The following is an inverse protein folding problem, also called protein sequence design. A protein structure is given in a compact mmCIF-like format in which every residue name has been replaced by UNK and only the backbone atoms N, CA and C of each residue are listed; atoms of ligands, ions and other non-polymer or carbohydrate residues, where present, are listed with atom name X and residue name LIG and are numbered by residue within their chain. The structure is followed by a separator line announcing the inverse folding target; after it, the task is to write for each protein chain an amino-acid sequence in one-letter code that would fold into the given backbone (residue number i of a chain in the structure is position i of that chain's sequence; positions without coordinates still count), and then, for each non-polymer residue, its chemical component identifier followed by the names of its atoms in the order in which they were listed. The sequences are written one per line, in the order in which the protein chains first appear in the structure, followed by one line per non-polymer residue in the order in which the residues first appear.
data_IF_727264279974
#
_entry.id   IF_727264279974
#
_cell.length_a   1.000
_cell.length_b   1.000
_cell.length_c   1.000
_cell.angle_alpha   90.00
_cell.angle_beta   90.00
_cell.angle_gamma   90.00
#
_symmetry.space_group_name_H-M   'P 1'
#
loop_
_entity.id
_entity.type
_entity.pdbx_description
1 polymer ?
#
# COMPACT_ATOMS: atom_id res chain seq x y z
N UNK A 1 -2.15 -7.24 22.24
CA UNK A 1 -2.70 -5.94 21.95
C UNK A 1 -4.34 -6.48 21.30
N UNK A 2 -5.06 -5.30 21.70
CA UNK A 2 -6.42 -5.58 21.38
C UNK A 2 -7.08 -4.47 20.12
N UNK A 3 -5.88 -3.42 19.91
CA UNK A 3 -6.09 -2.68 18.94
C UNK A 3 -5.09 -1.91 18.07
N UNK A 4 -4.96 -1.35 16.92
CA UNK A 4 -4.10 -0.30 16.77
C UNK A 4 -4.28 1.24 17.44
N UNK A 5 -2.69 1.30 17.82
CA UNK A 5 -2.80 2.79 18.38
C UNK A 5 -1.87 3.40 17.79
N UNK A 6 -1.68 4.99 18.10
CA UNK A 6 -0.72 6.26 17.39
C UNK A 6 -2.18 6.85 17.08
N UNK A 7 -1.55 8.08 16.12
CA UNK A 7 -2.63 9.03 15.62
C UNK A 7 -2.96 8.94 14.13
N UNK A 8 -4.29 7.97 14.34
CA UNK A 8 -4.64 7.59 13.31
C UNK A 8 -5.63 8.44 12.54
N UNK A 9 -5.69 9.88 12.66
CA UNK A 9 -6.57 10.12 12.25
C UNK A 9 -6.45 11.06 10.50
N UNK A 10 -5.47 11.07 10.52
CA UNK A 10 -4.68 11.36 9.06
C UNK A 10 -4.80 9.95 8.08
N UNK A 11 -5.03 8.79 8.32
CA UNK A 11 -4.84 7.51 7.42
C UNK A 11 -5.88 7.63 6.29
N UNK A 12 -6.90 8.52 6.60
CA UNK A 12 -7.44 8.06 5.19
C UNK A 12 -7.74 9.48 4.36
N UNK A 13 -6.76 10.63 4.49
CA UNK A 13 -6.65 12.31 4.31
C UNK A 13 -5.73 11.97 3.10
N UNK A 14 -6.08 12.26 2.18
CA UNK A 14 -4.56 12.53 1.31
C UNK A 14 -4.46 13.71 1.02
N UNK A 15 -4.99 14.63 1.05
CA UNK A 15 -4.94 16.02 0.81
C UNK A 15 -4.11 17.03 2.30
N UNK A 16 -3.33 16.40 2.86
CA UNK A 16 -2.71 16.61 4.34
C UNK A 16 -1.80 17.84 3.91
N UNK A 17 -0.98 18.07 2.59
CA UNK A 17 -0.23 19.04 1.83
C UNK A 17 -1.23 19.09 0.01
N UNK A 18 -0.57 20.49 0.07
CA UNK A 18 -1.27 20.91 -1.25
C UNK A 18 -0.63 20.20 -2.55
N UNK A 19 -1.06 19.83 -3.64
CA UNK A 19 -0.80 18.96 -4.68
C UNK A 19 0.07 19.47 -5.07
N UNK A 20 1.33 19.28 -5.53
CA UNK A 20 2.45 19.91 -6.92
C UNK A 20 2.60 18.89 -8.04
N UNK A 21 2.16 19.84 -8.82
CA UNK A 21 1.88 18.64 -10.30
C UNK A 21 3.22 18.11 -11.27
N UNK A 22 2.99 16.78 -11.22
CA UNK A 22 4.28 16.24 -11.59
C UNK A 22 4.89 15.19 -10.31
N UNK A 23 4.42 15.85 -9.31
CA UNK A 23 5.57 15.71 -8.00
C UNK A 23 4.67 14.91 -7.05
N UNK A 24 2.97 15.41 -6.60
CA UNK A 24 2.33 14.52 -5.96
C UNK A 24 2.05 12.96 -6.29
N UNK A 25 2.36 12.13 -5.02
CA UNK A 25 2.27 10.99 -5.63
C UNK A 25 1.60 10.58 -3.71
N UNK A 26 0.55 9.94 -3.84
CA UNK A 26 0.20 9.16 -3.14
C UNK A 26 -0.31 7.69 -3.21
N UNK A 27 0.07 6.83 -1.88
CA UNK A 27 -0.52 5.51 -1.93
C UNK A 27 -0.40 4.78 -0.60
N UNK A 28 -1.17 4.04 -0.27
CA UNK A 28 -0.96 3.09 0.27
C UNK A 28 -0.68 1.63 -0.29
N UNK A 29 0.14 0.75 0.45
CA UNK A 29 0.74 -0.11 0.22
C UNK A 29 0.64 -1.51 1.36
N UNK A 30 0.72 -2.26 1.15
CA UNK A 30 0.74 -3.46 2.13
C UNK A 30 1.90 -4.51 1.79
N UNK A 31 2.83 -5.03 2.34
CA UNK A 31 3.29 -6.12 2.28
C UNK A 31 3.07 -7.54 3.58
N UNK A 32 3.30 -8.79 2.99
CA UNK A 32 2.60 -9.80 3.54
C UNK A 32 3.63 -10.93 3.31
N UNK A 33 4.07 -11.24 4.35
CA UNK A 33 5.25 -12.20 4.17
C UNK A 33 4.33 -13.53 5.35
N UNK A 34 4.61 -14.77 4.35
CA UNK A 34 4.28 -16.23 4.60
C UNK A 34 5.25 -17.30 4.97
N UNK A 35 5.27 -17.72 5.92
CA UNK A 35 6.45 -18.77 5.76
C UNK A 35 6.06 -19.85 4.64
N UNK A 36 6.87 -20.16 3.83
CA UNK A 36 6.18 -21.27 2.77
C UNK A 36 6.78 -22.68 4.15
N UNK A 37 5.43 -23.09 3.81
CA UNK A 37 5.91 -24.63 4.94
C UNK A 37 6.27 -25.75 3.45
N UNK A 38 6.95 -25.82 2.63
CA UNK A 38 8.02 -26.64 1.80
C UNK A 38 9.38 -26.52 2.18
N UNK A 39 9.66 -25.27 2.96
CA UNK A 39 11.21 -24.45 2.47
C UNK A 39 11.13 -23.44 3.57
N UNK A 40 11.55 -23.09 5.00
CA UNK A 40 11.24 -22.78 5.82
C UNK A 40 12.38 -21.38 5.62
N UNK A 41 13.40 -21.32 4.76
CA UNK A 41 14.01 -20.12 5.21
C UNK A 41 13.71 -19.00 4.14
N UNK A 42 12.49 -19.48 3.02
CA UNK A 42 12.30 -18.31 2.42
C UNK A 42 10.70 -18.14 2.75
N UNK A 43 10.24 -16.55 2.20
CA UNK A 43 8.34 -16.69 2.46
C UNK A 43 8.36 -16.72 1.27
N UNK A 44 6.99 -17.03 1.33
CA UNK A 44 5.51 -16.47 0.18
C UNK A 44 5.35 -15.10 0.38
N UNK A 45 5.28 -14.03 -0.31
CA UNK A 45 5.19 -12.32 -0.26
C UNK A 45 3.83 -11.80 -1.56
N UNK A 46 2.95 -11.15 -0.69
CA UNK A 46 2.06 -10.60 -1.50
C UNK A 46 2.06 -9.17 -0.66
N UNK A 47 2.70 -8.23 -2.30
CA UNK A 47 1.92 -6.52 -2.34
C UNK A 47 0.77 -6.16 -3.36
N UNK A 48 0.26 -5.32 -2.33
CA UNK A 48 -0.78 -4.90 -3.24
C UNK A 48 -1.01 -3.09 -2.90
N UNK A 49 -0.77 -2.33 -3.65
CA UNK A 49 -0.38 -0.90 -3.91
C UNK A 49 -1.73 -0.37 -4.75
N UNK A 50 -2.28 0.88 -3.77
CA UNK A 50 -3.23 1.84 -4.30
C UNK A 50 -3.04 2.92 -4.45
N UNK A 51 -2.60 3.58 -5.46
CA UNK A 51 -1.90 4.79 -5.81
C UNK A 51 -2.61 5.54 -6.54
N UNK A 52 -1.93 6.88 -6.74
CA UNK A 52 -2.30 7.76 -7.35
C UNK A 52 -1.40 9.33 -7.75
N UNK A 53 -1.11 9.18 -8.45
CA UNK A 53 -0.21 10.45 -8.70
C UNK A 53 -1.01 12.16 -9.31
N UNK A 54 -0.69 13.31 -8.82
CA UNK A 54 -1.05 14.29 -9.86
C UNK A 54 0.09 14.39 -11.00
N UNK A 55 -0.42 13.93 -12.53
CA UNK A 55 0.15 13.78 -13.36
C UNK A 55 -0.73 13.73 -14.92
N UNK A 56 0.17 14.65 -15.81
CA UNK A 56 -0.88 14.01 -17.56
C UNK A 56 -0.93 12.48 -17.71
N UNK A 57 0.03 11.80 -17.70
CA UNK A 57 0.23 10.40 -17.97
C UNK A 57 1.51 9.95 -17.18
N UNK A 58 1.19 8.46 -16.77
CA UNK A 58 3.01 8.38 -16.43
C UNK A 58 3.06 6.51 -16.65
N UNK A 59 3.93 6.34 -17.08
CA UNK A 59 4.50 4.79 -17.44
C UNK A 59 4.95 3.97 -16.16
N UNK A 60 4.20 2.83 -15.71
CA UNK A 60 4.34 1.96 -14.79
C UNK A 60 4.34 0.65 -15.16
N UNK A 61 5.28 -0.33 -15.34
CA UNK A 61 5.80 -1.53 -15.64
C UNK A 61 5.12 -2.10 -17.15
N UNK A 62 5.63 -0.97 -18.01
CA UNK A 62 5.27 -1.07 -19.54
C UNK A 62 3.81 -0.22 -19.90
N UNK A 63 2.86 -0.10 -19.26
CA UNK A 63 1.87 0.50 -19.27
C UNK A 63 1.50 1.54 -19.01
N UNK A 64 0.75 2.33 -20.25
CA UNK A 64 0.70 3.84 -19.96
C UNK A 64 -0.84 4.23 -19.15
N UNK A 65 -0.62 4.55 -18.21
CA UNK A 65 -1.70 5.37 -17.44
C UNK A 65 -1.87 6.99 -17.43
N UNK A 66 -2.77 7.42 -17.80
CA UNK A 66 -3.43 8.44 -17.99
C UNK A 66 -4.74 9.10 -16.77
N UNK A 67 -4.72 9.63 -16.36
CA UNK A 67 -5.60 10.09 -14.58
C UNK A 67 -6.88 10.13 -15.76
N UNK A 68 -7.26 11.08 -16.49
CA UNK A 68 -7.72 12.10 -16.84
C UNK A 68 -8.99 12.85 -16.00
N UNK A 69 -8.79 12.83 -14.73
CA UNK A 69 -9.11 14.04 -14.10
C UNK A 69 -7.83 14.08 -12.74
N UNK A 70 -8.40 15.10 -11.54
CA UNK A 70 -7.53 15.57 -10.71
C UNK A 70 -8.61 14.71 -9.51
N UNK A 71 -7.54 14.56 -7.88
CA UNK A 71 -8.14 14.48 -7.30
C UNK A 71 -9.50 15.40 -6.38
N UNK A 72 -10.30 14.59 -6.02
CA UNK A 72 -11.98 15.82 -5.94
C UNK A 72 -11.96 15.16 -4.23
N UNK A 73 -12.35 16.16 -3.59
CA UNK A 73 -12.81 16.05 -2.19
C UNK A 73 -14.10 16.69 -1.76
N UNK A 74 -14.87 16.06 -1.03
CA UNK A 74 -16.37 16.00 -0.78
C UNK A 74 -16.70 16.94 -0.09
N UNK A 75 -18.11 17.98 0.36
CA UNK A 75 -17.89 19.06 1.81
C UNK A 75 -17.68 18.01 3.37
N UNK A 76 -18.07 16.56 3.00
CA UNK A 76 -17.69 15.82 4.39
C UNK A 76 -16.38 15.14 4.07
N UNK A 77 -15.36 15.83 3.42
CA UNK A 77 -13.78 15.20 3.18
C UNK A 77 -13.55 13.94 2.91
N UNK A 78 -14.52 13.46 2.24
CA UNK A 78 -14.36 12.49 1.99
C UNK A 78 -13.41 12.23 -0.09
N UNK A 79 -12.73 11.63 -0.44
CA UNK A 79 -11.67 11.63 -1.65
C UNK A 79 -12.05 11.15 -2.55
N UNK A 80 -12.29 11.47 -3.84
CA UNK A 80 -12.28 10.60 -5.35
C UNK A 80 -10.89 10.97 -5.84
N UNK A 81 -10.46 9.58 -6.08
CA UNK A 81 -8.77 9.58 -6.44
C UNK A 81 -8.89 8.78 -7.73
N UNK A 82 -8.58 9.31 -9.36
CA UNK A 82 -8.40 8.15 -10.35
C UNK A 82 -6.78 7.74 -9.88
N UNK A 83 -6.85 6.49 -10.04
CA UNK A 83 -5.62 5.93 -9.62
C UNK A 83 -5.59 4.17 -10.41
N UNK A 84 -3.98 3.32 -9.84
CA UNK A 84 -4.10 2.43 -10.10
C UNK A 84 -4.59 1.54 -8.77
N UNK A 85 -4.62 0.09 -8.64
CA UNK A 85 -4.55 -1.35 -7.72
C UNK A 85 -3.52 -1.75 -8.52
N UNK A 86 -2.27 -1.79 -7.82
CA UNK A 86 -0.66 -2.84 -8.29
C UNK A 86 -0.84 -3.88 -7.19
N UNK A 87 -0.77 -4.83 -8.04
CA UNK A 87 0.30 -6.22 -7.04
C UNK A 87 0.94 -7.05 -7.51
N UNK A 88 1.49 -8.05 -6.90
CA UNK A 88 2.68 -8.92 -7.35
C UNK A 88 2.37 -9.64 -6.08
N UNK A 89 2.90 -11.47 -6.27
CA UNK A 89 2.97 -12.36 -5.53
C UNK A 89 3.85 -13.33 -6.09
N UNK A 90 4.57 -13.81 -4.84
CA UNK A 90 5.68 -14.42 -4.65
C UNK A 90 5.00 -15.94 -4.06
N UNK A 91 4.74 -16.82 -4.71
CA UNK A 91 4.19 -18.41 -4.15
C UNK A 91 5.40 -19.19 -3.29
N UNK A 92 6.75 -18.11 -3.28
CA UNK A 92 7.94 -19.19 -3.12
C UNK A 92 9.08 -20.19 -3.76
N UNK A 93 8.59 -19.83 -5.39
CA UNK A 93 9.22 -20.60 -6.44
C UNK A 93 8.82 -19.88 -7.66
N UNK A 94 8.26 -19.10 -7.75
CA UNK A 94 7.86 -17.57 -9.14
C UNK A 94 7.23 -16.82 -8.53
N UNK A 95 7.39 -15.28 -9.11
CA UNK A 95 7.03 -14.34 -9.15
C UNK A 95 6.02 -14.22 -10.17
N UNK A 96 5.23 -13.84 -9.61
CA UNK A 96 3.86 -13.09 -10.49
C UNK A 96 4.01 -11.71 -10.56
N UNK A 97 4.13 -10.90 -11.44
CA UNK A 97 4.58 -9.49 -11.84
C UNK A 97 4.48 -9.06 -13.21
N UNK A 98 3.50 -8.31 -13.20
CA UNK A 98 2.02 -8.00 -12.86
C UNK A 98 1.15 -9.55 -12.21
N UNK A 99 0.49 -9.28 -11.02
CA UNK A 99 -0.45 -9.84 -10.87
C UNK A 99 -1.48 -9.27 -10.80
N UNK A 100 -1.62 -7.79 -10.33
CA UNK A 100 -2.64 -7.12 -10.90
C UNK A 100 -2.06 -5.55 -11.44
N UNK A 101 -2.96 -5.09 -12.39
CA UNK A 101 -2.34 -4.19 -12.99
C UNK A 101 -3.89 -3.56 -13.56
N UNK A 102 -4.58 -2.81 -12.53
CA UNK A 102 -5.80 -2.05 -12.60
C UNK A 102 -6.05 -0.76 -12.45
N UNK A 103 -6.41 -0.34 -13.59
CA UNK A 103 -7.17 1.16 -13.61
C UNK A 103 -8.45 1.38 -12.72
N UNK A 104 -8.12 2.29 -12.29
CA UNK A 104 -9.66 2.78 -11.68
C UNK A 104 -9.94 3.83 -11.02
N UNK A 105 -11.17 4.37 -10.85
CA UNK A 105 -11.29 5.78 -9.71
C UNK A 105 -11.48 4.71 -8.22
N UNK A 106 -10.81 5.30 -7.27
CA UNK A 106 -11.04 4.81 -5.54
C UNK A 106 -12.05 6.16 -4.83
N UNK A 107 -12.55 5.53 -4.11
CA UNK A 107 -12.89 6.34 -2.82
C UNK A 107 -11.78 6.09 -1.72
N UNK A 108 -11.73 7.14 -1.23
CA UNK A 108 -11.07 7.12 0.05
C UNK A 108 -12.07 7.90 1.45
N UNK A 109 -12.47 6.90 2.18
CA UNK A 109 -13.46 7.73 3.45
C UNK A 109 -12.67 7.52 4.87
N UNK A 110 -13.20 7.85 5.48
CA UNK A 110 -13.05 7.50 6.96
C UNK A 110 -14.56 7.13 7.15
N UNK A 111 -14.62 6.75 8.54
CA UNK A 111 -15.84 6.60 9.58
C UNK A 111 -16.77 7.36 9.96
N UNK A 112 -16.59 8.47 9.48
CA UNK A 112 -17.26 9.63 9.82
C UNK A 112 -17.81 9.98 8.69
N UNK A 113 -17.53 9.58 7.45
CA UNK A 113 -18.33 10.38 6.32
C UNK A 113 -19.56 9.08 5.70
N UNK A 114 -20.88 10.24 5.89
CA UNK A 114 -21.75 9.55 5.17
C UNK A 114 -22.08 8.50 4.44
N UNK A 115 -21.05 8.07 3.66
CA UNK A 115 -21.09 6.57 3.10
C UNK A 115 -20.46 5.38 3.83
N UNK A 116 -19.79 5.87 4.87
CA UNK A 116 -19.73 4.77 5.58
C UNK A 116 -20.57 3.83 5.99
N UNK A 117 -21.29 2.14 6.10
CA UNK A 117 -21.40 1.72 6.21
C UNK A 117 -22.61 1.59 7.86
N UNK A 118 -21.53 2.00 8.37
CA UNK A 118 -21.83 2.01 10.05
C UNK A 118 -21.75 3.07 10.49
N UNK A 119 -21.78 3.03 12.08
CA UNK A 119 -21.36 4.39 13.03
C UNK A 119 -19.92 4.80 13.05
N UNK A 120 -19.57 5.52 12.12
CA UNK A 120 -18.10 5.64 13.23
C UNK A 120 -17.88 6.53 14.18
N UNK A 121 -16.54 6.58 14.77
CA UNK A 121 -16.52 7.13 15.99
C UNK A 121 -15.06 8.44 16.14
N UNK A 122 -14.77 8.47 14.57
CA UNK A 122 -13.64 9.05 13.70
C UNK A 122 -12.31 9.08 14.44
N UNK A 123 -11.88 7.53 15.17
CA UNK A 123 -10.82 7.12 15.73
C UNK A 123 -9.42 6.28 15.13
N UNK A 124 -10.09 6.53 13.47
CA UNK A 124 -9.12 5.75 12.45
C UNK A 124 -10.01 4.87 11.84
N UNK A 125 -11.08 3.93 11.53
CA UNK A 125 -11.69 3.18 11.10
C UNK A 125 -12.28 4.01 9.70
N UNK A 126 -11.88 3.49 8.68
CA UNK A 126 -12.04 4.00 7.20
C UNK A 126 -11.87 3.24 5.77
N UNK A 127 -11.71 3.30 4.93
CA UNK A 127 -11.58 2.74 3.16
C UNK A 127 -10.93 3.28 2.26
N UNK A 128 -10.11 2.59 1.81
CA UNK A 128 -9.62 2.78 0.24
C UNK A 128 -10.74 1.96 -0.64
N UNK A 129 -11.82 2.66 -1.37
CA UNK A 129 -12.49 1.33 -2.16
C UNK A 129 -12.44 1.68 -3.17
N UNK A 130 -11.72 0.84 -4.77
CA UNK A 130 -12.01 0.91 -6.00
C UNK A 130 -13.10 0.72 -6.38
N UNK A 131 -13.58 1.53 -7.06
CA UNK A 131 -15.17 1.26 -8.11
C UNK A 131 -14.63 0.91 -8.89
N UNK A 132 -15.06 -1.25 -8.99
CA UNK A 132 -14.58 -1.97 -10.02
C UNK A 132 -15.62 -3.17 -9.84
N UNK A 133 -15.89 -3.95 -10.37
CA UNK A 133 -16.91 -4.90 -10.59
C UNK A 133 -16.16 -5.93 -9.72
N UNK A 134 -14.90 -6.26 -9.32
CA UNK A 134 -14.80 -7.15 -8.15
C UNK A 134 -14.09 -6.44 -6.78
N UNK A 135 -14.27 -6.80 -5.58
CA UNK A 135 -13.40 -5.73 -4.68
C UNK A 135 -12.18 -5.97 -4.68
N UNK A 136 -11.77 -4.74 -4.44
CA UNK A 136 -10.15 -4.53 -4.21
C UNK A 136 -9.45 -3.60 -3.23
N UNK A 137 -10.73 -3.71 -2.25
CA UNK A 137 -10.59 -2.76 -1.02
C UNK A 137 -9.69 -2.80 -0.22
N UNK A 138 -9.18 -1.86 0.52
CA UNK A 138 -8.49 -1.49 1.90
C UNK A 138 -8.85 -0.75 2.50
N UNK A 139 -9.18 -1.57 4.03
CA UNK A 139 -9.83 -0.72 5.08
C UNK A 139 -9.38 -0.95 6.61
N UNK A 140 -9.72 -0.12 7.28
CA UNK A 140 -9.70 -0.25 9.26
C UNK A 140 -11.35 -0.50 9.65
N UNK A 141 -10.97 -1.49 10.42
CA UNK A 141 -12.38 -2.04 11.30
C UNK A 141 -12.52 -0.49 12.20
N UNK A 142 -13.54 -0.52 12.61
CA UNK A 142 -13.96 0.07 13.95
C UNK A 142 -13.60 -0.49 14.76
N UNK A 143 -12.85 0.67 15.71
CA UNK A 143 -12.14 0.83 17.16
C UNK A 143 -10.86 0.28 16.78
N UNK A 144 -10.78 0.57 15.39
CA UNK A 144 -9.43 0.02 14.85
C UNK A 144 -8.44 -1.58 15.21
N UNK A 145 -9.37 -2.40 15.60
CA UNK A 145 -9.23 -3.56 15.72
C UNK A 145 -8.10 -4.28 14.61
N UNK A 146 -8.64 -3.94 13.31
CA UNK A 146 -7.92 -4.82 12.11
C UNK A 146 -7.69 -3.97 11.12
N UNK A 147 -7.31 -4.88 9.93
CA UNK A 147 -6.97 -3.89 8.93
C UNK A 147 -7.46 -5.72 7.96
N UNK A 148 -8.28 -5.04 7.12
CA UNK A 148 -8.43 -6.08 5.88
C UNK A 148 -8.36 -5.31 4.50
N UNK A 149 -8.26 -6.45 3.69
CA UNK A 149 -8.29 -6.28 2.03
C UNK A 149 -8.46 -7.71 1.67
N UNK A 150 -9.06 -6.91 -0.11
CA UNK A 150 -9.27 -8.27 -1.05
C UNK A 150 -8.88 -7.98 -2.14
N UNK A 151 -8.20 -8.62 -2.87
CA UNK A 151 -7.44 -8.71 -4.08
C UNK A 151 -8.15 -10.15 -4.94
N UNK A 152 -8.34 -9.27 -6.30
CA UNK A 152 -8.98 -10.59 -7.08
C UNK A 152 -7.46 -10.11 -8.45
N UNK A 153 -6.88 -11.37 -8.63
CA UNK A 153 -5.95 -11.49 -9.81
C UNK A 153 -6.38 -11.33 -11.40
N UNK A 154 -5.19 -10.57 -12.12
CA UNK A 154 -5.89 -10.06 -13.07
C UNK A 154 -6.13 -11.97 -14.29
N UNK A 155 -6.20 -11.62 -15.14
CA UNK A 155 -6.78 -13.00 -16.37
C UNK A 155 -5.85 -13.50 -16.74
N UNK A 156 -4.94 -12.70 -16.63
CA UNK A 156 -3.73 -12.84 -17.81
C UNK A 156 -2.79 -13.80 -16.58
N UNK A 157 -2.68 -13.41 -15.41
CA UNK A 157 -1.78 -13.72 -14.51
C UNK A 157 -2.48 -15.34 -13.74
N UNK A 158 -3.85 -15.35 -13.60
CA UNK A 158 -4.28 -16.98 -13.90
C UNK A 158 -4.26 -17.70 -14.97
N UNK A 159 -4.40 -17.13 -16.04
CA UNK A 159 -4.02 -18.20 -16.68
C UNK A 159 -2.27 -18.26 -17.16
N UNK A 160 -1.86 -18.12 -16.06
CA UNK A 160 -0.09 -18.07 -15.77
C UNK A 160 -0.33 -18.75 -14.49
N UNK A 161 -0.95 -19.50 -13.78
CA UNK A 161 -1.13 -20.13 -12.79
C UNK A 161 -0.90 -19.48 -11.44
N UNK A 162 -1.12 -18.03 -11.34
CA UNK A 162 -1.88 -17.22 -10.31
C UNK A 162 -2.72 -18.04 -9.27
N UNK A 163 -3.19 -17.21 -8.24
CA UNK A 163 -4.56 -17.83 -7.59
C UNK A 163 -5.13 -16.94 -7.95
N UNK A 164 -6.64 -17.31 -7.75
CA UNK A 164 -7.59 -16.55 -8.35
C UNK A 164 -7.84 -15.26 -6.90
N UNK A 165 -7.99 -15.64 -6.27
CA UNK A 165 -8.10 -13.92 -4.82
C UNK A 165 -8.16 -14.62 -3.42
N UNK A 166 -6.97 -13.27 -2.93
CA UNK A 166 -6.77 -13.17 -1.80
C UNK A 166 -7.67 -12.15 -1.10
N UNK A 167 -8.26 -12.72 0.28
CA UNK A 167 -8.30 -11.94 1.48
C UNK A 167 -7.36 -11.77 2.40
N UNK A 168 -7.07 -10.53 3.18
CA UNK A 168 -6.47 -10.99 4.50
C UNK A 168 -6.69 -9.85 5.59
N UNK A 169 -6.40 -10.31 6.95
CA UNK A 169 -6.95 -9.41 8.01
C UNK A 169 -5.36 -9.46 8.58
N UNK A 170 -5.36 -8.09 8.99
CA UNK A 170 -3.92 -7.85 9.60
C UNK A 170 -4.79 -7.24 11.03
N UNK A 171 -4.17 -7.91 11.94
CA UNK A 171 -4.43 -7.78 13.68
C UNK A 171 -3.12 -6.92 14.38
N UNK A 172 -3.30 -6.25 15.65
CA UNK A 172 -2.12 -5.98 16.23
C UNK A 172 -1.59 -6.88 16.88
N UNK A 173 -0.16 -7.08 16.81
CA UNK A 173 1.19 -7.91 17.28
C UNK A 173 1.28 -7.72 18.80
N UNK A 174 2.18 -6.63 18.62
CA UNK A 174 2.80 -6.34 19.94
C UNK A 174 3.13 -4.36 19.36
N UNK A 175 3.26 -4.28 21.07
CA UNK A 175 3.59 -2.65 20.86
C UNK A 175 3.87 -1.81 20.21
N UNK A 176 5.39 -1.69 20.05
CA UNK A 176 6.18 -0.86 19.12
C UNK A 176 5.93 -1.20 17.52
N UNK A 177 6.11 -2.12 17.11
CA UNK A 177 5.78 -2.31 15.42
C UNK A 177 4.27 -2.38 14.99
N UNK A 178 3.21 -2.57 16.53
CA UNK A 178 1.86 -2.62 15.91
C UNK A 178 1.18 -1.47 16.00
N UNK A 179 2.15 -0.04 16.24
CA UNK A 179 1.74 1.40 16.85
C UNK A 179 1.83 2.10 15.68
N UNK A 180 0.96 2.75 14.96
CA UNK A 180 1.03 3.99 13.88
C UNK A 180 2.12 4.65 14.05
N UNK A 181 3.11 4.75 13.74
CA UNK A 181 4.19 5.90 13.34
C UNK A 181 4.08 7.04 12.61
N UNK A 182 4.73 7.92 12.62
CA UNK A 182 4.10 8.99 12.09
C UNK A 182 5.62 9.67 11.64
N UNK A 183 6.13 9.93 10.50
CA UNK A 183 6.66 10.99 9.85
C UNK A 183 6.93 11.78 8.72
N UNK A 184 6.71 13.25 9.19
CA UNK A 184 6.93 14.00 8.23
C UNK A 184 7.99 15.08 8.44
N UNK A 185 8.11 15.65 6.97
CA UNK A 185 9.11 16.30 6.65
C UNK A 185 8.49 17.09 5.21
N UNK A 186 9.12 18.33 5.38
CA UNK A 186 9.20 19.51 4.78
C UNK A 186 10.00 20.46 4.57
N UNK A 187 10.19 20.29 3.08
CA UNK A 187 11.52 20.88 2.20
C UNK A 187 11.10 22.45 2.06
N UNK A 188 12.12 22.61 0.97
CA UNK A 188 11.91 24.15 0.10
C UNK A 188 10.92 24.20 -1.02
N UNK A 189 10.17 25.22 -1.30
CA UNK A 189 9.28 25.40 -2.57
C UNK A 189 7.78 24.16 -1.80
N UNK A 190 7.53 23.99 -0.77
CA UNK A 190 6.18 23.23 -0.67
C UNK A 190 6.84 21.58 -0.96
N UNK A 191 7.74 21.24 -1.15
CA UNK A 191 8.00 19.59 -1.01
C UNK A 191 8.39 19.17 0.19
N UNK A 192 8.03 17.61 0.62
CA UNK A 192 7.91 17.40 1.55
C UNK A 192 7.60 15.52 1.26
N UNK A 193 7.35 14.64 2.51
CA UNK A 193 6.59 13.70 2.49
C UNK A 193 5.82 13.79 3.94
N UNK A 194 4.91 13.46 4.05
CA UNK A 194 4.22 12.34 5.03
C UNK A 194 3.76 10.98 4.79
N UNK A 195 4.27 10.20 6.07
CA UNK A 195 4.36 8.91 6.18
C UNK A 195 3.52 8.39 7.30
N UNK A 196 2.78 7.77 7.55
CA UNK A 196 2.61 6.57 8.60
C UNK A 196 3.06 5.25 7.75
N UNK A 197 3.30 4.52 8.96
CA UNK A 197 3.50 3.52 9.24
C UNK A 197 2.76 2.62 10.24
N UNK A 198 2.39 0.87 9.82
CA UNK A 198 2.58 0.00 11.28
C UNK A 198 4.35 -0.78 10.52
N UNK A 199 4.81 -1.28 11.25
CA UNK A 199 5.69 -1.66 10.96
C UNK A 199 5.93 -3.31 10.71
N UNK A 200 4.83 -4.04 11.90
CA UNK A 200 4.63 -4.96 11.70
C UNK A 200 3.04 -5.37 12.76
N UNK A 201 2.60 -6.39 11.67
CA UNK A 201 1.56 -6.74 12.11
C UNK A 201 0.74 -8.38 12.39
N UNK A 202 0.07 -9.47 12.79
CA UNK A 202 -0.54 -10.52 12.67
C UNK A 202 -0.91 -10.42 11.18
N UNK A 203 -0.97 -11.19 10.67
CA UNK A 203 -1.73 -11.60 9.09
C UNK A 203 -2.37 -13.10 8.92
N UNK A 204 -3.54 -12.81 9.21
CA UNK A 204 -4.40 -14.04 8.68
C UNK A 204 -4.60 -13.96 6.97
N UNK A 205 -3.94 -14.55 5.91
CA UNK A 205 -4.29 -14.59 4.56
C UNK A 205 -4.96 -15.71 3.78
N UNK A 206 -5.84 -15.52 3.28
CA UNK A 206 -6.59 -16.61 2.91
C UNK A 206 -6.26 -16.31 1.09
N UNK A 207 -5.64 -17.53 0.51
CA UNK A 207 -5.61 -17.54 -0.73
C UNK A 207 -6.73 -18.73 -1.38
N UNK A 208 -6.79 -17.97 -2.45
CA UNK A 208 -8.60 -18.74 -2.79
C UNK A 208 -9.03 -19.77 -1.54
N UNK A 209 -8.92 -21.13 -1.81
CA UNK A 209 -9.55 -22.20 -0.37
C UNK A 209 -8.72 -22.50 0.58
N UNK A 210 -6.87 -21.61 0.57
CA UNK A 210 -5.95 -21.84 1.45
C UNK A 210 -6.03 -20.81 2.74
N UNK A 211 -5.90 -20.92 4.15
CA UNK A 211 -5.50 -20.43 5.17
C UNK A 211 -4.40 -20.41 5.10
N UNK A 212 -3.55 -18.81 5.43
CA UNK A 212 -1.82 -19.18 6.36
C UNK A 212 -2.18 -18.20 6.75
N UNK A 213 -0.93 -18.28 8.22
CA UNK A 213 -0.66 -17.13 9.20
C UNK A 213 1.06 -16.71 8.76
N UNK A 214 1.08 -15.73 9.04
CA UNK A 214 2.20 -14.47 9.01
C UNK A 214 1.99 -13.14 9.37
N UNK A 215 2.96 -12.53 9.03
CA UNK A 215 3.35 -11.22 9.46
C UNK A 215 2.96 -9.95 8.49
N UNK A 216 2.70 -8.53 8.28
CA UNK A 216 2.73 -7.65 7.32
C UNK A 216 2.86 -6.68 7.68
N UNK A 217 3.66 -5.97 6.73
CA UNK A 217 3.79 -4.73 6.79
C UNK A 217 2.90 -3.44 5.98
N UNK A 218 2.24 -2.43 6.74
CA UNK A 218 1.21 -1.46 6.23
C UNK A 218 2.11 -0.16 6.38
N UNK A 219 1.61 0.57 5.04
CA UNK A 219 2.21 1.88 4.76
C UNK A 219 1.15 3.14 4.41
N UNK A 220 0.93 4.35 4.86
CA UNK A 220 0.73 5.19 3.86
C UNK A 220 1.56 6.20 3.30
N UNK A 221 1.46 6.61 2.30
CA UNK A 221 2.61 8.02 2.11
C UNK A 221 1.77 8.64 0.82
N UNK A 222 2.38 9.86 1.42
CA UNK A 222 2.34 10.93 0.64
C UNK A 222 3.38 11.45 0.02
N UNK A 223 3.85 12.25 -1.29
CA UNK A 223 5.07 12.49 -1.35
C UNK A 223 4.73 13.62 -2.41
N UNK A 224 5.53 14.90 -2.37
CA UNK A 224 5.59 15.77 -3.15
C UNK A 224 7.23 16.07 -3.67
N UNK A 225 8.18 15.75 -3.57
CA UNK A 225 9.11 15.77 -3.72
C UNK A 225 10.17 14.84 -4.97
N UNK A 226 11.23 15.11 -5.96
CA UNK A 226 11.70 14.48 -6.74
C UNK A 226 12.30 12.61 -6.05
N UNK A 227 11.71 11.84 -6.89
CA UNK A 227 11.98 10.86 -6.17
C UNK A 227 13.19 10.49 -6.39
N UNK A 228 14.41 10.21 -5.60
CA UNK A 228 15.29 9.58 -6.15
C UNK A 228 15.58 8.14 -6.31
N UNK A 229 16.22 6.98 -6.86
CA UNK A 229 16.28 5.69 -6.81
C UNK A 229 16.51 5.20 -5.30
N UNK A 230 15.91 4.19 -5.11
CA UNK A 230 16.63 3.77 -3.51
C UNK A 230 16.32 2.28 -3.28
N UNK A 231 17.05 1.51 -2.75
CA UNK A 231 16.43 0.32 -2.21
C UNK A 231 15.94 0.30 -0.63
N UNK A 232 15.05 -0.46 -0.50
CA UNK A 232 14.04 -0.42 0.52
C UNK A 232 13.82 -2.41 1.30
N UNK A 233 13.98 -2.21 2.07
CA UNK A 233 13.85 -3.80 2.77
C UNK A 233 12.90 -3.52 3.77
N UNK A 234 12.41 -4.59 4.43
CA UNK A 234 11.79 -5.10 6.15
C UNK A 234 12.28 -6.35 6.16
N UNK A 235 12.79 -6.86 7.48
CA UNK A 235 12.63 -8.24 7.95
C UNK A 235 11.93 -8.20 9.31
N UNK A 236 11.15 -8.95 9.55
CA UNK A 236 10.52 -9.79 10.57
C UNK A 236 10.79 -10.94 11.42
N UNK A 237 11.31 -10.94 12.23
CA UNK A 237 12.11 -11.74 13.10
C UNK A 237 10.57 -12.71 14.03
N UNK A 238 10.86 -13.57 14.62
CA UNK A 238 10.04 -14.68 15.13
C UNK A 238 9.58 -13.80 16.72
N UNK A 239 10.84 -13.24 17.16
CA UNK A 239 10.16 -12.64 18.41
C UNK A 239 9.40 -11.51 18.38
N UNK A 240 9.10 -11.30 17.33
CA UNK A 240 8.38 -10.05 16.87
C UNK A 240 9.46 -8.49 16.68
N UNK A 241 10.46 -8.81 16.73
CA UNK A 241 11.63 -7.94 16.23
C UNK A 241 11.21 -7.56 14.76
N UNK A 242 12.09 -6.25 14.38
CA UNK A 242 12.14 -5.95 13.14
C UNK A 242 13.15 -5.27 12.76
N UNK A 243 13.91 -5.28 11.60
CA UNK A 243 14.78 -4.56 10.97
C UNK A 243 14.27 -3.96 9.59
N UNK A 244 14.44 -2.08 9.72
CA UNK A 244 13.75 -1.45 7.75
C UNK A 244 14.77 -0.82 7.80
N UNK A 245 15.33 -1.36 6.42
CA UNK A 245 16.61 -0.31 6.06
C UNK A 245 16.23 0.57 5.12
N UNK A 246 16.54 1.62 4.42
CA UNK A 246 16.80 2.34 3.33
C UNK A 246 17.73 2.72 3.17
N UNK A 247 18.45 2.47 1.62
CA UNK A 247 19.61 2.92 1.32
C UNK A 247 19.41 3.76 -0.02
N UNK A 248 19.06 5.00 -0.05
CA UNK A 248 18.55 6.52 -1.36
C UNK A 248 20.03 5.82 -2.15
N UNK A 249 20.17 6.24 -3.42
CA UNK A 249 21.14 6.13 -4.30
C UNK A 249 21.21 7.38 -5.38
N UNK A 250 22.21 8.44 -4.25
CA UNK A 250 22.44 9.83 -5.19
C UNK A 250 23.84 9.67 -6.35
N UNK A 251 23.10 8.92 -6.82
CA UNK A 251 24.72 9.44 -8.22
C UNK A 251 23.68 9.67 -9.57
N UNK A 252 24.81 9.61 -10.12
CA UNK A 252 24.35 10.45 -11.61
C UNK A 252 24.00 9.81 -13.00
N UNK A 253 23.83 7.94 -12.22
CA UNK A 253 22.94 7.44 -13.17
C UNK A 253 20.93 7.13 -12.91
N UNK A 254 20.73 7.69 -11.50
CA UNK A 254 19.51 8.71 -11.50
C UNK A 254 19.12 9.36 -12.45
N UNK A 255 19.16 9.40 -13.49
CA UNK A 255 19.16 10.14 -14.69
C UNK A 255 18.61 9.14 -15.81
N UNK A 256 19.09 7.99 -15.86
CA UNK A 256 18.81 6.82 -16.65
C UNK A 256 17.20 6.77 -16.32
N UNK A 257 17.13 6.52 -18.03
CA UNK A 257 15.74 6.56 -18.16
C UNK A 257 15.01 5.00 -19.22
N UNK A 258 16.07 3.82 -18.95
CA UNK A 258 16.07 2.63 -19.38
C UNK A 258 15.85 1.76 -17.99
N UNK A 259 15.60 0.68 -18.32
CA UNK A 259 15.72 -0.49 -17.40
C UNK A 259 17.08 -1.46 -17.08
N UNK A 260 17.99 -1.18 -18.27
CA UNK A 260 19.14 -1.46 -17.60
C UNK A 260 19.59 -1.07 -16.70
N UNK A 261 20.48 -2.82 -15.86
CA UNK A 261 20.62 -3.01 -14.48
C UNK A 261 22.08 -1.87 -14.15
N UNK A 262 22.42 -1.61 -13.17
CA UNK A 262 23.13 -0.40 -12.93
C UNK A 262 24.35 -1.19 -13.49
N UNK A 263 25.24 -0.48 -14.11
CA UNK A 263 26.97 -0.36 -14.28
C UNK A 263 27.46 -0.81 -13.23
N UNK A 264 28.08 -2.17 -12.86
CA UNK A 264 28.95 -2.20 -11.89
C UNK A 264 29.60 -1.33 -11.82
N UNK A 265 29.88 -0.54 -10.58
CA UNK A 265 31.31 0.33 -10.04
C UNK A 265 32.73 -0.35 -10.62
#
# INVERSE_FOLDING_TARGET
MEKFVGDLSSLWRLNIMPPIPRLSWWWYWVIMYVPDPDIPTRSRQLMILWSTKETPAIRVSGHWWKPGSRMSVDEHGGHVVPGMVCAWWYDGKRMFEPLVIRECRMAVVNDKHPLWPGRGTGEGAGAVVPILDEDFSLGMRPGNESIWLCLTSDAEARAEGSPTSFEAELEPWWGPPSTLTYKNNIYGLGMGYDILRLQGTKLKLKVDDEEFEGTAYFQKVSVQAPSFPWYWGMLHFDDGSYIDWFMPHSTPSMTSMDDTPWRRR
#
